data_IF_013511976894
#
_entry.id   IF_013511976894
#
_cell.length_a   1.000
_cell.length_b   1.000
_cell.length_c   1.000
_cell.angle_alpha   90.00
_cell.angle_beta   90.00
_cell.angle_gamma   90.00
#
_symmetry.space_group_name_H-M   'P 1'
#
loop_
_entity.id
_entity.type
_entity.pdbx_description
1 polymer ?
#
# COMPACT_ATOMS: atom_id res chain seq x y z
N UNK A 1 -17.90 12.10 11.73
CA UNK A 1 -16.44 12.50 10.78
C UNK A 1 -16.88 10.76 9.57
N UNK A 2 -17.03 11.11 8.27
CA UNK A 2 -16.49 9.77 7.78
C UNK A 2 -15.62 9.70 6.71
N UNK A 3 -14.59 9.36 6.77
CA UNK A 3 -13.50 9.13 6.08
C UNK A 3 -13.05 8.01 4.81
N UNK A 4 -13.16 8.48 3.63
CA UNK A 4 -13.20 7.33 2.07
C UNK A 4 -12.08 6.59 2.60
N UNK A 5 -12.00 5.11 2.98
CA UNK A 5 -10.70 4.54 2.94
C UNK A 5 -10.64 3.73 1.02
N UNK A 6 -9.27 4.50 0.62
CA UNK A 6 -9.04 3.36 -0.55
C UNK A 6 -7.66 2.81 -0.70
N UNK A 7 -7.47 1.73 -0.99
CA UNK A 7 -6.86 0.26 -1.43
C UNK A 7 -6.30 0.67 -2.73
N UNK A 8 -5.35 1.29 -3.79
CA UNK A 8 -5.41 1.10 -4.80
C UNK A 8 -3.94 1.08 -5.38
N UNK A 9 -4.28 -1.16 -5.77
CA UNK A 9 -2.66 -1.32 -6.74
C UNK A 9 -3.18 -0.66 -8.16
N UNK A 10 -1.66 -0.15 -8.53
CA UNK A 10 -2.38 1.03 -9.69
C UNK A 10 -1.70 0.29 -10.76
N UNK A 11 -1.92 0.43 -12.04
CA UNK A 11 -2.17 0.08 -13.44
C UNK A 11 -0.39 0.26 -13.53
N UNK A 12 0.64 1.13 -12.85
CA UNK A 12 1.82 1.63 -13.13
C UNK A 12 2.01 2.00 -14.01
N UNK A 13 1.28 1.34 -15.74
CA UNK A 13 1.32 2.01 -16.79
C UNK A 13 -0.19 2.51 -17.43
N UNK A 14 0.02 3.15 -18.49
CA UNK A 14 -0.83 3.13 -19.26
C UNK A 14 -2.14 1.93 -19.77
N UNK A 15 -1.61 1.03 -20.19
CA UNK A 15 -1.90 -0.15 -20.90
C UNK A 15 -2.48 -1.17 -19.68
N UNK A 16 -1.77 -1.21 -19.02
CA UNK A 16 -2.00 -2.17 -17.74
C UNK A 16 -3.31 -1.95 -17.38
N UNK A 17 -3.86 -2.92 -15.87
CA UNK A 17 -5.01 -2.60 -15.12
C UNK A 17 -4.29 -2.87 -13.70
N UNK A 18 -4.81 -2.18 -12.66
CA UNK A 18 -4.50 -2.58 -11.84
C UNK A 18 -5.73 -2.76 -10.66
N UNK A 19 -6.16 -2.86 -9.71
CA UNK A 19 -7.68 -3.07 -8.61
C UNK A 19 -7.39 -1.86 -7.55
N UNK A 20 -8.61 -1.63 -7.14
CA UNK A 20 -9.12 -0.77 -5.97
C UNK A 20 -10.25 -1.57 -5.03
N UNK A 21 -10.63 -1.15 -3.95
CA UNK A 21 -11.13 -1.07 -2.98
C UNK A 21 -11.37 -0.40 -1.88
N UNK A 22 -12.79 0.09 -1.82
CA UNK A 22 -12.88 1.37 -0.92
C UNK A 22 -14.07 0.82 0.29
N UNK A 23 -13.62 1.36 1.38
CA UNK A 23 -14.71 1.50 2.52
C UNK A 23 -15.21 2.78 3.00
N UNK A 24 -15.64 2.78 3.79
CA UNK A 24 -15.93 4.97 4.55
C UNK A 24 -15.90 3.98 6.10
N UNK A 25 -15.24 4.90 6.51
CA UNK A 25 -14.82 4.69 8.26
C UNK A 25 -15.93 6.03 8.90
N UNK A 26 -16.11 5.62 9.69
CA UNK A 26 -17.42 6.30 10.89
C UNK A 26 -16.70 6.64 12.21
N UNK A 27 -16.97 8.26 12.83
CA UNK A 27 -16.65 7.80 13.79
C UNK A 27 -16.53 7.09 14.98
N UNK A 28 -17.98 6.35 15.00
CA UNK A 28 -18.58 5.13 15.96
C UNK A 28 -17.48 4.00 15.90
N UNK A 29 -16.26 3.97 14.94
CA UNK A 29 -15.33 2.42 14.48
C UNK A 29 -16.33 1.82 13.55
N UNK A 30 -17.28 2.31 13.25
CA UNK A 30 -17.97 0.79 12.04
C UNK A 30 -17.61 1.70 10.76
N UNK A 31 -17.23 0.31 10.10
CA UNK A 31 -17.56 0.65 8.69
C UNK A 31 -18.00 0.27 7.71
N UNK A 32 -18.24 0.90 6.51
CA UNK A 32 -18.91 0.64 5.81
C UNK A 32 -18.76 0.07 4.29
N UNK A 33 -18.81 -0.95 3.35
CA UNK A 33 -17.84 -1.67 2.53
C UNK A 33 -18.75 -0.73 1.27
N UNK A 34 -17.94 -0.18 0.25
CA UNK A 34 -18.26 0.34 -0.92
C UNK A 34 -18.57 -0.26 -2.13
N UNK A 35 -18.03 -1.94 -1.76
CA UNK A 35 -18.29 -3.03 -3.30
C UNK A 35 -17.32 -4.26 -2.63
N UNK A 36 -16.91 -4.70 -3.93
CA UNK A 36 -15.74 -6.08 -4.06
C UNK A 36 -14.98 -5.26 -4.50
N UNK A 37 -13.51 -5.49 -4.02
CA UNK A 37 -12.15 -5.55 -4.75
C UNK A 37 -12.39 -5.60 -6.21
N UNK A 38 -12.35 -4.38 -7.08
CA UNK A 38 -12.71 -4.83 -8.65
C UNK A 38 -10.94 -4.31 -9.34
N UNK A 39 -10.97 -4.68 -10.93
CA UNK A 39 -9.87 -4.53 -11.62
C UNK A 39 -10.17 -3.12 -12.07
N UNK A 40 -9.20 -2.20 -12.04
CA UNK A 40 -9.52 -1.04 -12.87
C UNK A 40 -7.80 -0.23 -13.46
N UNK A 41 -8.04 0.45 -14.47
CA UNK A 41 -7.13 1.56 -14.62
C UNK A 41 -7.00 3.25 -14.03
N UNK A 42 -6.75 3.72 -14.19
CA UNK A 42 -5.98 5.03 -13.38
C UNK A 42 -7.15 5.69 -13.94
N UNK A 43 -8.21 5.66 -15.27
CA UNK A 43 -9.53 6.46 -15.53
C UNK A 43 -10.74 6.16 -14.40
N UNK A 44 -10.76 4.50 -14.66
CA UNK A 44 -11.74 4.66 -14.05
C UNK A 44 -11.26 4.03 -12.15
N UNK A 45 -10.66 4.64 -12.18
CA UNK A 45 -10.04 4.30 -10.60
C UNK A 45 -10.84 5.87 -10.04
N UNK A 46 -9.97 6.81 -11.25
CA UNK A 46 -10.38 8.35 -10.84
C UNK A 46 -12.12 8.56 -10.44
N UNK A 47 -12.45 7.93 -11.38
CA UNK A 47 -14.05 8.36 -11.38
C UNK A 47 -14.91 7.62 -10.39
N UNK A 48 -14.34 6.12 -10.21
CA UNK A 48 -14.94 5.72 -8.83
C UNK A 48 -15.08 6.30 -7.85
N UNK A 49 -13.43 7.04 -7.11
CA UNK A 49 -13.10 7.82 -6.65
C UNK A 49 -13.87 9.05 -6.05
N UNK A 50 -14.12 9.70 -7.05
CA UNK A 50 -15.23 10.86 -7.13
C UNK A 50 -16.28 10.70 -7.07
N UNK A 51 -17.07 9.75 -7.83
CA UNK A 51 -18.46 9.17 -7.28
C UNK A 51 -18.81 8.79 -6.06
N UNK A 52 -17.96 8.45 -5.54
CA UNK A 52 -18.24 7.65 -3.90
C UNK A 52 -17.70 9.17 -3.05
N UNK A 53 -16.40 9.85 -3.63
CA UNK A 53 -16.61 11.44 -2.72
C UNK A 53 -17.70 12.27 -3.06
N UNK A 54 -18.76 12.31 -4.29
CA UNK A 54 -19.71 12.89 -4.45
C UNK A 54 -20.96 12.46 -3.78
N UNK A 55 -21.09 11.05 -3.81
CA UNK A 55 -22.78 10.31 -3.22
C UNK A 55 -22.51 10.31 -1.51
N UNK A 56 -20.93 10.19 -0.61
CA UNK A 56 -20.86 9.97 0.40
C UNK A 56 -20.41 11.59 1.88
N UNK A 57 -20.15 12.58 0.77
CA UNK A 57 -19.70 13.42 1.33
C UNK A 57 -18.60 13.27 2.12
N UNK A 58 -17.59 12.11 2.10
CA UNK A 58 -16.55 12.63 3.28
C UNK A 58 -15.89 13.72 3.74
N UNK A 59 -15.28 13.59 5.17
CA UNK A 59 -14.37 15.11 5.19
C UNK A 59 -13.36 14.75 4.84
N UNK A 60 -12.85 13.62 5.01
CA UNK A 60 -11.56 13.18 4.15
C UNK A 60 -11.64 11.94 3.18
N UNK A 61 -10.45 11.81 2.46
CA UNK A 61 -10.34 10.34 2.03
C UNK A 61 -8.83 10.13 1.77
N UNK A 62 -8.29 9.15 1.98
CA UNK A 62 -7.27 8.25 2.19
C UNK A 62 -7.11 7.35 1.51
N UNK A 63 -5.68 7.76 0.03
CA UNK A 63 -5.73 6.90 -0.97
C UNK A 63 -4.17 6.12 -0.56
N UNK A 64 -4.14 5.19 0.28
CA UNK A 64 -2.99 4.27 -0.41
C UNK A 64 -2.96 3.42 -1.67
N UNK A 65 -1.78 4.58 -1.98
CA UNK A 65 -1.27 3.65 -3.72
C UNK A 65 -0.16 2.80 -3.18
N UNK A 66 -0.04 1.97 -4.22
CA UNK A 66 0.82 0.81 -4.87
C UNK A 66 1.59 1.57 -5.93
N UNK A 67 1.90 2.43 -6.43
CA UNK A 67 3.20 3.15 -6.43
C UNK A 67 3.67 4.66 -6.42
N UNK A 68 5.17 4.45 -7.03
CA UNK A 68 5.83 5.31 -6.41
C UNK A 68 5.34 7.09 -6.12
N UNK A 69 5.01 8.28 -5.60
CA UNK A 69 4.29 9.15 -5.76
C UNK A 69 5.55 10.36 -6.06
N UNK A 70 6.44 10.01 -5.67
CA UNK A 70 7.86 11.67 -6.08
C UNK A 70 8.46 10.38 -6.87
N UNK A 71 9.15 10.78 -7.98
CA UNK A 71 10.30 10.46 -8.48
C UNK A 71 11.14 11.64 -9.30
N UNK A 72 12.07 11.83 -8.84
CA UNK A 72 12.87 12.94 -9.51
C UNK A 72 13.67 12.65 -9.93
N UNK A 73 14.73 11.32 -10.10
CA UNK A 73 16.03 10.98 -10.56
C UNK A 73 15.37 10.19 -11.79
N UNK A 74 16.70 10.50 -12.72
CA UNK A 74 16.64 9.99 -14.07
C UNK A 74 16.81 9.03 -14.24
N UNK A 75 17.56 8.04 -13.28
CA UNK A 75 18.25 6.50 -13.47
C UNK A 75 18.31 5.87 -12.22
N UNK A 76 18.61 5.27 -11.84
CA UNK A 76 18.74 4.17 -11.07
C UNK A 76 17.62 3.79 -9.94
N UNK A 77 17.44 3.75 -8.97
CA UNK A 77 16.83 3.69 -7.55
C UNK A 77 16.53 5.17 -6.96
N UNK A 78 15.74 5.18 -5.94
CA UNK A 78 15.52 6.55 -5.46
C UNK A 78 15.65 6.25 -3.80
N UNK A 79 16.33 7.12 -3.05
CA UNK A 79 16.64 6.51 -1.55
C UNK A 79 15.56 5.62 -0.59
N UNK A 80 14.60 6.32 -1.37
CA UNK A 80 13.23 5.11 -0.23
C UNK A 80 13.66 3.97 -0.49
N UNK A 81 14.10 3.36 -2.12
CA UNK A 81 13.98 1.73 -2.95
C UNK A 81 15.48 1.31 -2.17
N UNK A 82 16.50 1.79 -1.96
CA UNK A 82 17.62 1.42 -1.72
C UNK A 82 17.88 0.79 0.16
N UNK A 83 16.65 1.99 0.69
CA UNK A 83 16.55 1.19 1.78
C UNK A 83 15.86 0.01 1.93
N UNK A 84 14.81 -0.01 1.24
CA UNK A 84 13.03 -0.98 1.48
C UNK A 84 13.84 -1.98 0.66
N UNK A 85 14.79 -1.67 0.06
CA UNK A 85 15.38 -3.10 -0.82
C UNK A 85 16.36 -4.59 0.22
N UNK A 86 16.93 -3.62 1.04
CA UNK A 86 17.14 -4.57 2.17
C UNK A 86 16.76 -5.51 3.03
N UNK A 87 15.20 -5.28 3.62
CA UNK A 87 14.32 -6.05 4.49
C UNK A 87 13.69 -6.85 3.19
N UNK A 88 13.59 -6.65 1.92
CA UNK A 88 12.50 -7.10 0.64
C UNK A 88 13.81 -8.04 0.64
N UNK A 89 14.85 -7.82 -0.03
CA UNK A 89 16.43 -9.00 -0.50
C UNK A 89 16.47 -9.93 0.63
N UNK A 90 16.23 -9.82 1.60
CA UNK A 90 16.43 -10.37 2.86
C UNK A 90 15.56 -11.63 3.00
N UNK A 91 14.94 -11.69 1.90
CA UNK A 91 13.32 -12.80 1.84
C UNK A 91 12.99 -12.90 0.72
N UNK A 92 13.95 -12.63 -0.01
CA UNK A 92 13.75 -13.02 -1.41
C UNK A 92 13.30 -12.73 -3.09
N UNK A 93 12.82 -11.54 -2.20
CA UNK A 93 11.85 -10.19 -2.94
C UNK A 93 13.11 -9.63 -3.66
N UNK A 94 11.92 -8.67 -4.58
CA UNK A 94 12.82 -7.43 -5.82
C UNK A 94 12.56 -6.06 -5.13
N UNK A 95 13.02 -5.26 -5.44
CA UNK A 95 12.02 -3.66 -5.81
C UNK A 95 12.24 -2.98 -6.93
N UNK A 96 11.54 -2.90 -7.94
CA UNK A 96 11.24 -1.76 -8.53
C UNK A 96 11.96 -0.87 -8.83
N UNK A 97 12.65 -0.34 -9.41
CA UNK A 97 13.64 0.96 -9.41
C UNK A 97 12.73 2.21 -9.98
N UNK A 98 12.31 2.93 -9.34
CA UNK A 98 11.74 4.22 -9.74
C UNK A 98 12.33 5.57 -10.47
N UNK A 99 12.29 6.24 -11.41
CA UNK A 99 13.10 6.71 -12.23
C UNK A 99 11.82 7.32 -13.46
N UNK A 100 12.62 8.57 -13.93
CA UNK A 100 11.65 9.10 -15.01
C UNK A 100 12.43 8.44 -16.59
N UNK A 101 13.75 7.76 -16.46
CA UNK A 101 14.31 7.13 -17.53
C UNK A 101 12.86 6.10 -18.19
N UNK A 102 12.05 5.42 -17.00
CA UNK A 102 10.91 4.44 -17.59
C UNK A 102 9.91 5.27 -17.47
N UNK A 103 9.80 5.54 -19.21
CA UNK A 103 8.71 6.94 -19.62
C UNK A 103 7.33 6.26 -19.28
N UNK A 104 7.01 5.03 -19.23
CA UNK A 104 5.17 4.82 -19.42
C UNK A 104 5.11 4.68 -17.88
N UNK A 105 6.23 4.65 -16.98
CA UNK A 105 5.23 4.63 -15.64
C UNK A 105 6.00 5.82 -14.69
N UNK A 106 6.73 6.73 -15.26
CA UNK A 106 6.96 7.76 -14.36
C UNK A 106 7.69 9.01 -15.19
N UNK A 107 7.70 9.01 -17.01
CA UNK A 107 7.76 10.06 -17.52
C UNK A 107 6.65 11.12 -17.78
N UNK A 108 6.63 12.29 -18.24
CA UNK A 108 6.12 12.85 -17.68
C UNK A 108 4.40 12.86 -18.16
N UNK A 109 4.26 12.03 -19.16
CA UNK A 109 2.84 11.61 -19.80
C UNK A 109 2.42 10.50 -18.43
N UNK A 110 2.73 9.81 -17.98
CA UNK A 110 2.67 8.75 -16.93
C UNK A 110 1.30 8.50 -16.43
N UNK A 111 0.79 7.59 -15.72
CA UNK A 111 -0.92 8.00 -15.59
C UNK A 111 -1.71 8.59 -14.34
N UNK A 112 -0.23 8.68 -13.39
CA UNK A 112 0.27 8.55 -12.21
C UNK A 112 -0.03 10.19 -11.64
N UNK A 113 0.65 10.66 -12.47
CA UNK A 113 0.40 12.15 -12.22
C UNK A 113 -0.81 12.97 -12.43
N UNK A 114 -1.93 12.37 -13.60
CA UNK A 114 -2.85 13.21 -13.64
C UNK A 114 -3.85 12.50 -12.23
N UNK A 115 -3.54 11.59 -12.11
CA UNK A 115 -4.17 10.70 -10.87
C UNK A 115 -3.58 11.75 -9.24
N UNK A 116 -2.35 12.17 -9.23
CA UNK A 116 -1.97 12.80 -8.27
C UNK A 116 -2.19 14.55 -8.60
N UNK A 117 -2.77 14.52 -9.65
CA UNK A 117 -3.05 16.51 -10.12
C UNK A 117 -4.34 16.61 -9.77
N UNK A 118 -5.00 15.49 -9.59
CA UNK A 118 -6.90 15.00 -9.15
C UNK A 118 -6.74 15.27 -8.12
N UNK A 119 -5.95 14.54 -7.21
CA UNK A 119 -6.58 14.32 -5.78
C UNK A 119 -5.57 14.91 -5.17
N UNK A 120 -4.51 15.85 -5.29
CA UNK A 120 -4.09 16.97 -4.26
C UNK A 120 -2.66 16.65 -4.07
N UNK A 121 -2.29 15.95 -4.56
CA UNK A 121 -0.67 15.55 -4.98
C UNK A 121 -0.14 14.33 -3.79
N UNK A 122 1.45 14.34 -3.33
CA UNK A 122 1.50 13.37 -2.41
C UNK A 122 1.42 13.98 -1.35
N UNK A 123 0.64 13.03 -0.27
CA UNK A 123 0.44 13.63 0.61
C UNK A 123 1.42 13.97 2.02
N UNK A 124 1.46 15.27 3.03
CA UNK A 124 2.79 14.82 3.99
C UNK A 124 1.73 13.53 5.07
N UNK A 125 2.79 12.57 5.24
CA UNK A 125 1.72 11.45 6.48
C UNK A 125 1.94 12.02 8.06
N UNK A 126 2.78 12.95 8.50
CA UNK A 126 3.01 13.88 9.45
C UNK A 126 2.41 14.59 10.17
N UNK A 127 1.39 15.32 9.05
CA UNK A 127 0.35 16.70 9.47
C UNK A 127 -1.06 15.96 9.61
N UNK A 128 -1.74 16.84 9.92
CA UNK A 128 -3.09 16.34 10.31
C UNK A 128 -4.06 15.92 9.17
N UNK A 129 -4.55 14.93 8.58
CA UNK A 129 -5.30 14.38 7.75
C UNK A 129 -6.42 15.51 7.46
N UNK A 130 -6.45 15.96 6.26
CA UNK A 130 -7.36 16.77 5.52
C UNK A 130 -7.46 16.76 4.03
N UNK A 131 -8.89 16.78 3.81
CA UNK A 131 -9.19 16.55 2.36
C UNK A 131 -8.79 15.38 1.84
N UNK A 132 -8.37 15.45 0.66
CA UNK A 132 -7.88 13.96 0.04
C UNK A 132 -6.45 13.78 0.13
N UNK A 133 -5.69 12.41 0.71
CA UNK A 133 -4.65 12.25 0.88
C UNK A 133 -4.24 11.25 0.15
N UNK A 134 -2.97 11.23 -1.44
CA UNK A 134 -2.64 10.17 -1.41
C UNK A 134 -1.26 10.19 -1.11
N UNK A 135 -1.21 8.61 -0.53
CA UNK A 135 0.21 8.48 0.12
C UNK A 135 0.67 7.15 -0.62
N UNK A 136 1.77 6.70 -1.26
CA UNK A 136 2.88 6.04 -1.57
C UNK A 136 2.89 5.02 -0.39
N UNK A 137 2.28 3.39 -0.49
CA UNK A 137 2.27 2.25 0.40
C UNK A 137 2.77 1.10 -0.65
N UNK A 138 3.75 -0.15 -0.05
CA UNK A 138 4.34 -1.19 -0.90
C UNK A 138 3.87 -2.03 -0.02
N UNK A 139 2.66 -3.37 -0.46
CA UNK A 139 2.15 -4.10 -0.16
C UNK A 139 2.76 -5.34 0.54
N UNK A 140 4.32 -5.75 -0.14
CA UNK A 140 5.37 -6.58 0.34
C UNK A 140 6.07 -6.24 1.60
N UNK A 141 6.06 -4.87 1.44
CA UNK A 141 6.65 -4.39 2.72
C UNK A 141 5.49 -4.13 3.77
N UNK A 142 4.32 -4.06 3.94
CA UNK A 142 3.48 -3.69 4.99
C UNK A 142 3.34 -5.63 5.41
N UNK A 143 3.44 -6.50 4.32
CA UNK A 143 3.52 -8.06 5.05
C UNK A 143 4.60 -8.04 5.96
N UNK A 144 6.09 -7.52 4.86
CA UNK A 144 6.71 -7.88 6.15
C UNK A 144 6.98 -6.79 7.68
N UNK A 145 5.87 -5.77 7.38
CA UNK A 145 5.53 -5.40 8.72
C UNK A 145 4.74 -6.21 9.56
N UNK A 146 3.92 -6.44 9.01
CA UNK A 146 2.86 -7.73 9.86
C UNK A 146 3.52 -9.25 10.34
N UNK A 147 4.54 -9.34 9.84
CA UNK A 147 5.64 -10.37 10.07
C UNK A 147 5.00 -11.75 8.98
N UNK A 148 4.12 -11.23 7.81
CA UNK A 148 3.65 -12.25 6.77
C UNK A 148 4.73 -12.78 6.04
N UNK A 149 5.50 -13.47 6.33
CA UNK A 149 6.82 -13.99 5.78
C UNK A 149 6.67 -15.53 6.05
N UNK A 150 7.09 -16.78 5.36
CA UNK A 150 7.08 -17.60 5.73
C UNK A 150 8.61 -18.57 6.18
N UNK A 151 8.36 -19.32 7.20
CA UNK A 151 10.01 -19.73 7.30
C UNK A 151 10.37 -20.28 5.76
N UNK A 152 12.03 -20.30 6.10
CA UNK A 152 13.02 -20.56 5.16
C UNK A 152 13.94 -21.24 6.50
N UNK A 153 14.80 -22.23 5.28
CA UNK A 153 15.62 -23.38 5.67
C UNK A 153 16.91 -22.50 5.47
N UNK A 154 17.28 -21.40 5.26
CA UNK A 154 18.82 -20.87 4.93
C UNK A 154 18.25 -19.43 5.48
N UNK A 155 17.45 -18.69 5.64
CA UNK A 155 17.20 -17.35 6.04
C UNK A 155 16.58 -17.00 6.76
N UNK A 156 17.24 -16.63 8.01
CA UNK A 156 16.82 -16.93 10.00
C UNK A 156 15.29 -15.53 9.38
N UNK A 157 15.25 -14.69 8.47
CA UNK A 157 14.16 -13.47 8.15
C UNK A 157 13.04 -13.99 8.17
N UNK A 158 13.49 -15.93 7.13
CA UNK A 158 12.22 -16.20 6.51
C UNK A 158 12.27 -15.71 5.06
N UNK A 159 11.02 -15.87 4.21
CA UNK A 159 11.06 -15.85 2.85
C UNK A 159 9.77 -15.36 3.02
N UNK A 160 9.20 -14.36 1.77
CA UNK A 160 8.07 -14.05 1.28
C UNK A 160 7.31 -14.90 0.45
N UNK A 161 6.12 -14.50 0.83
CA UNK A 161 5.14 -15.51 -0.48
C UNK A 161 5.07 -15.12 -1.62
N UNK A 162 5.09 -16.24 -2.49
CA UNK A 162 5.00 -16.55 -3.87
C UNK A 162 3.97 -16.39 -4.35
N UNK A 163 3.50 -15.18 -4.45
CA UNK A 163 1.38 -15.22 -4.93
C UNK A 163 1.39 -14.89 -6.10
N UNK A 164 2.12 -14.30 -7.15
CA UNK A 164 1.72 -13.60 -8.20
C UNK A 164 1.88 -14.84 -8.88
N UNK A 165 0.43 -15.19 -9.65
CA UNK A 165 0.52 -16.17 -10.73
C UNK A 165 0.75 -16.24 -12.13
N UNK A 166 1.53 -14.65 -12.25
CA UNK A 166 2.34 -14.83 -13.77
C UNK A 166 3.29 -15.58 -13.44
N UNK A 167 4.10 -15.20 -12.47
CA UNK A 167 5.64 -16.18 -12.30
C UNK A 167 4.88 -17.32 -12.11
N UNK A 168 4.88 -18.32 -13.37
CA UNK A 168 4.33 -19.72 -13.04
C UNK A 168 5.24 -20.65 -12.67
N UNK A 169 6.91 -20.10 -12.52
CA UNK A 169 8.02 -20.92 -11.80
C UNK A 169 8.35 -21.26 -10.40
N UNK A 170 7.78 -19.78 -9.82
CA UNK A 170 7.84 -19.56 -8.40
C UNK A 170 6.36 -19.10 -7.33
N UNK A 171 5.17 -19.30 -8.38
CA UNK A 171 4.32 -19.30 -8.20
C UNK A 171 3.82 -20.15 -7.02
N UNK A 172 3.21 -20.53 -5.97
CA UNK A 172 2.77 -21.42 -4.58
C UNK A 172 1.64 -20.88 -4.70
N UNK A 173 0.31 -21.87 -4.40
CA UNK A 173 -1.00 -22.01 -4.89
C UNK A 173 -1.32 -21.72 -2.67
N UNK A 174 -0.24 -22.60 -2.26
CA UNK A 174 -0.19 -22.46 -0.80
C UNK A 174 0.30 -20.85 0.05
N UNK A 175 1.10 -20.32 -0.75
CA UNK A 175 1.24 -18.95 -0.49
C UNK A 175 0.49 -17.83 -0.97
N UNK A 176 -0.11 -18.46 -2.00
CA UNK A 176 -1.66 -17.56 -2.52
C UNK A 176 -2.86 -17.70 -1.07
N UNK A 177 -2.88 -18.66 -1.18
CA UNK A 177 -3.91 -19.07 0.55
C UNK A 177 -3.37 -18.33 1.33
N UNK A 178 -2.58 -18.54 2.04
CA UNK A 178 -1.52 -17.53 3.24
C UNK A 178 -1.93 -16.44 3.05
N UNK A 179 -1.55 -15.76 2.11
CA UNK A 179 -1.57 -14.30 2.47
C UNK A 179 -3.62 -14.13 2.46
N UNK A 180 -3.93 -14.62 1.78
CA UNK A 180 -5.49 -14.33 1.27
C UNK A 180 -6.25 -14.67 2.85
N UNK A 181 -6.08 -15.91 3.61
CA UNK A 181 -6.29 -16.21 4.61
C UNK A 181 -5.62 -15.02 5.36
N UNK A 182 -4.93 -14.84 5.86
CA UNK A 182 -4.43 -13.57 6.95
C UNK A 182 -4.80 -12.45 7.17
N UNK A 183 -5.10 -12.07 5.35
CA UNK A 183 -5.70 -10.82 5.14
C UNK A 183 -7.57 -11.06 5.76
N UNK A 184 -8.00 -11.99 5.48
CA UNK A 184 -9.06 -12.07 5.56
C UNK A 184 -9.78 -11.98 6.93
N UNK A 185 -8.58 -12.59 7.68
CA UNK A 185 -8.89 -12.72 9.64
C UNK A 185 -8.13 -11.14 9.78
N UNK A 186 -7.39 -10.03 9.44
CA UNK A 186 -7.65 -8.89 9.97
C UNK A 186 -8.61 -8.30 9.70
N UNK A 187 -9.22 -8.58 7.90
CA UNK A 187 -10.24 -7.39 7.35
C UNK A 187 -11.68 -8.28 8.34
N UNK A 188 -11.41 -9.21 8.80
CA UNK A 188 -12.78 -9.81 8.80
C UNK A 188 -12.79 -8.94 10.65
N UNK A 189 -11.95 -8.93 11.54
CA UNK A 189 -11.89 -8.33 12.81
C UNK A 189 -12.78 -7.17 12.69
N UNK A 190 -13.28 -6.52 11.52
CA UNK A 190 -13.54 -4.76 11.37
C UNK A 190 -15.43 -5.24 10.77
N UNK A 191 -15.66 -6.71 10.80
CA UNK A 191 -17.42 -6.48 10.27
C UNK A 191 -17.14 -6.28 8.93
N UNK A 192 -16.46 -6.88 8.21
CA UNK A 192 -16.65 -6.39 6.62
C UNK A 192 -16.86 -7.62 5.58
N UNK A 193 -17.96 -7.97 5.82
CA UNK A 193 -18.51 -9.72 5.63
C UNK A 193 -18.37 -9.46 3.89
N UNK A 194 -18.47 -8.77 2.70
CA UNK A 194 -18.12 -9.06 1.96
C UNK A 194 -17.02 -9.00 1.21
N UNK A 195 -16.04 -8.30 1.47
CA UNK A 195 -14.66 -8.31 1.19
C UNK A 195 -14.06 -9.93 1.69
N UNK A 196 -14.30 -9.68 3.23
CA UNK A 196 -14.26 -11.29 4.03
C UNK A 196 -14.59 -12.36 3.00
N UNK A 197 -15.62 -12.65 2.56
CA UNK A 197 -16.20 -13.37 1.77
C UNK A 197 -15.18 -13.28 0.52
N UNK A 198 -15.07 -12.45 0.05
CA UNK A 198 -14.15 -12.60 -1.47
C UNK A 198 -12.75 -13.15 -0.91
N UNK A 199 -12.06 -12.51 0.11
CA UNK A 199 -10.95 -13.05 0.50
C UNK A 199 -10.82 -14.64 0.31
N UNK A 200 -11.68 -15.06 1.28
CA UNK A 200 -11.94 -16.74 1.35
C UNK A 200 -12.29 -17.50 -0.50
N UNK A 201 -13.29 -16.63 -0.73
CA UNK A 201 -13.36 -17.46 -1.63
C UNK A 201 -12.27 -17.13 -2.61
N UNK A 202 -11.68 -16.78 -2.97
CA UNK A 202 -9.83 -15.88 -3.67
C UNK A 202 -8.58 -17.02 -2.70
N UNK A 203 -8.80 -17.50 -1.45
CA UNK A 203 -7.91 -18.39 -1.37
C UNK A 203 -8.63 -19.99 -1.89
N UNK A 204 -9.93 -20.55 -2.22
CA UNK A 204 -10.26 -21.47 -2.64
C UNK A 204 -9.52 -21.47 -4.26
N UNK A 205 -9.69 -20.21 -4.99
CA UNK A 205 -9.97 -20.64 -6.47
C UNK A 205 -8.93 -20.38 -6.41
N UNK A 206 -8.31 -20.84 -8.21
CA UNK A 206 -6.95 -21.20 -8.68
C UNK A 206 -6.77 -19.22 -9.28
N UNK A 207 -6.08 -18.66 -9.01
CA UNK A 207 -5.85 -17.55 -8.82
C UNK A 207 -5.18 -16.99 -10.86
N UNK A 208 -5.90 -15.59 -11.08
CA UNK A 208 -5.37 -14.93 -12.20
C UNK A 208 -4.43 -13.89 -11.63
N UNK A 209 -3.91 -13.11 -12.45
CA UNK A 209 -3.16 -11.56 -12.26
C UNK A 209 -4.51 -10.68 -11.66
N UNK A 210 -5.45 -10.44 -12.00
CA UNK A 210 -6.54 -9.55 -11.87
C UNK A 210 -6.46 -9.57 -10.42
N UNK A 211 -6.72 -11.15 -9.62
CA UNK A 211 -6.86 -11.32 -8.54
C UNK A 211 -5.88 -11.15 -7.55
N UNK A 212 -4.79 -11.31 -7.78
CA UNK A 212 -3.84 -10.78 -7.48
C UNK A 212 -3.60 -8.94 -7.04
N UNK A 213 -3.90 -8.63 -8.26
CA UNK A 213 -4.02 -6.81 -8.05
C UNK A 213 -5.36 -6.57 -6.96
N UNK A 214 -6.77 -7.18 -7.26
CA UNK A 214 -7.80 -7.10 -5.96
C UNK A 214 -6.88 -7.51 -4.44
N UNK A 215 -6.19 -8.78 -4.49
CA UNK A 215 -5.65 -8.87 -3.20
C UNK A 215 -4.12 -7.53 -2.82
N UNK A 216 -3.87 -6.50 -3.44
CA UNK A 216 -2.86 -5.89 -3.10
C UNK A 216 -3.49 -5.01 -2.67
N UNK A 217 -4.70 -4.42 -3.75
CA UNK A 217 -5.23 -3.77 -3.19
C UNK A 217 -5.92 -4.01 -1.79
N UNK A 218 -6.28 -4.95 -1.29
CA UNK A 218 -7.13 -5.36 -0.19
C UNK A 218 -5.92 -4.71 0.88
N UNK A 219 -4.89 -5.29 0.81
CA UNK A 219 -3.22 -4.61 1.33
C UNK A 219 -3.43 -3.68 1.51
N UNK A 220 -3.07 -2.57 0.89
CA UNK A 220 -3.19 -0.87 0.64
C UNK A 220 -4.26 -0.99 1.68
N UNK A 221 -5.46 -1.53 1.33
CA UNK A 221 -6.46 -0.79 2.17
C UNK A 221 -6.62 -1.08 4.10
N UNK A 222 -5.41 -2.35 3.92
CA UNK A 222 -5.07 -2.97 5.31
C UNK A 222 -3.81 -1.62 5.73
N UNK A 223 -3.00 -0.83 5.03
CA UNK A 223 -2.44 0.54 5.69
C UNK A 223 -3.44 1.49 6.29
N UNK A 224 -4.13 1.98 5.35
CA UNK A 224 -5.40 2.54 5.49
C UNK A 224 -6.06 2.49 6.56
N UNK A 225 -6.41 1.65 7.41
CA UNK A 225 -6.87 0.73 8.37
C UNK A 225 -5.91 0.87 9.72
N UNK A 226 -4.40 0.89 9.31
CA UNK A 226 -3.48 0.75 10.15
C UNK A 226 -3.46 2.53 10.37
N UNK A 227 -3.60 3.15 10.08
CA UNK A 227 -3.81 4.79 9.66
C UNK A 227 -4.79 5.53 10.79
N UNK A 228 -6.42 4.88 10.21
CA UNK A 228 -7.40 5.26 10.53
C UNK A 228 -7.29 5.06 12.13
N UNK A 229 -6.94 3.49 12.28
CA UNK A 229 -7.42 3.37 13.67
C UNK A 229 -5.76 3.39 14.79
N UNK A 230 -5.77 4.90 14.31
CA UNK A 230 -4.13 5.19 15.47
C UNK A 230 -3.06 4.21 15.78
N UNK A 231 -3.17 3.19 14.79
CA UNK A 231 -1.91 2.48 15.30
C UNK A 231 -0.55 3.09 14.59
N UNK A 232 0.88 2.37 15.27
CA UNK A 232 1.97 3.05 15.08
C UNK A 232 1.71 2.38 13.73
N UNK A 233 2.55 3.40 12.81
CA UNK A 233 2.80 3.16 11.32
C UNK A 233 4.92 3.85 11.20
N UNK A 234 5.30 3.01 9.84
CA UNK A 234 6.06 3.69 9.55
C UNK A 234 6.21 4.89 7.95
N UNK A 235 6.92 5.74 8.66
CA UNK A 235 7.38 6.59 6.61
C UNK A 235 8.49 6.52 6.98
N UNK A 236 8.77 5.87 5.58
CA UNK A 236 10.65 5.65 5.22
C UNK A 236 10.95 6.42 4.01
N UNK A 237 11.65 7.08 4.09
CA UNK A 237 12.10 8.26 2.85
C UNK A 237 12.06 9.65 3.68
N UNK A 238 11.35 10.51 2.82
CA UNK A 238 11.04 11.62 3.17
C UNK A 238 10.41 12.57 2.05
N UNK A 239 10.06 13.97 2.04
CA UNK A 239 8.86 14.13 1.33
C UNK A 239 9.66 14.68 -0.49
N UNK A 240 10.72 15.19 -0.30
CA UNK A 240 11.61 15.37 -1.04
C UNK A 240 11.70 14.55 -2.45
N UNK A 241 12.62 13.21 -1.22
CA UNK A 241 13.13 12.49 -2.66
C UNK A 241 11.88 10.71 -2.70
N UNK A 242 11.00 10.95 -2.32
CA UNK A 242 9.90 9.69 -1.81
C UNK A 242 10.20 9.19 -0.78
N UNK A 243 8.90 8.77 -0.07
CA UNK A 243 8.72 7.99 0.60
C UNK A 243 7.79 6.98 0.83
N UNK A 244 7.88 6.10 1.44
CA UNK A 244 6.88 5.03 1.82
C UNK A 244 6.17 4.43 2.67
N UNK A 245 4.68 4.50 3.02
CA UNK A 245 4.15 4.35 4.38
C UNK A 245 3.78 2.79 4.09
N UNK A 246 4.00 2.27 5.49
CA UNK A 246 4.14 0.68 6.06
C UNK A 246 3.49 0.88 7.71
N UNK A 247 2.59 0.02 7.77
CA UNK A 247 2.40 -0.23 9.37
C UNK A 247 3.61 -1.14 10.58
N UNK A 248 3.91 -0.42 11.49
CA UNK A 248 4.93 -0.40 12.06
C UNK A 248 5.31 -2.19 12.61
N UNK A 249 6.40 -2.37 12.00
CA UNK A 249 6.91 -3.66 12.69
C UNK A 249 8.73 -3.84 13.18
N UNK A 250 8.28 -3.78 14.36
CA UNK A 250 9.95 -3.71 15.50
C UNK A 250 11.00 -4.18 14.53
N UNK A 251 10.96 -5.17 13.89
CA UNK A 251 12.17 -6.10 13.41
C UNK A 251 12.19 -5.48 12.10
N UNK A 252 11.23 -4.73 11.21
CA UNK A 252 11.16 -3.96 9.93
C UNK A 252 12.13 -3.02 10.24
N UNK A 253 11.61 -2.03 11.28
CA UNK A 253 12.16 -0.87 11.82
C UNK A 253 13.74 -0.52 11.84
N UNK A 254 14.29 -1.50 12.67
CA UNK A 254 15.26 -1.94 13.11
C UNK A 254 16.31 -2.57 11.65
N UNK A 255 15.32 -3.16 10.89
CA UNK A 255 16.37 -3.27 9.05
C UNK A 255 17.00 -2.32 8.56
N UNK A 256 15.68 -1.44 8.69
CA UNK A 256 15.36 -0.16 8.05
C UNK A 256 16.85 0.91 8.65
N UNK A 257 16.96 1.12 9.83
CA UNK A 257 17.48 1.54 10.28
C UNK A 257 19.45 1.38 9.96
N UNK A 258 19.58 0.16 10.43
CA UNK A 258 20.83 -0.58 10.07
C UNK A 258 21.06 -0.55 8.90
N UNK A 259 20.42 -0.24 7.69
CA UNK A 259 20.64 -0.01 6.36
C UNK A 259 20.51 1.40 6.29
N UNK A 260 20.07 2.36 6.99
CA UNK A 260 20.24 4.07 6.96
C UNK A 260 21.75 4.27 7.49
N UNK A 261 22.01 3.57 8.16
CA UNK A 261 23.40 3.52 9.12
C UNK A 261 24.24 3.34 7.97
N UNK A 262 24.03 2.22 7.52
CA UNK A 262 25.17 1.47 6.27
C UNK A 262 25.53 1.92 5.41
N UNK A 263 24.32 2.69 5.02
CA UNK A 263 24.65 4.34 3.58
C UNK A 263 24.41 5.20 4.14
N UNK A 264 24.90 5.81 5.31
CA UNK A 264 25.93 7.30 5.58
C UNK A 264 24.24 7.74 5.00
N UNK A 265 23.08 7.32 6.30
CA UNK A 265 21.81 8.04 6.29
C UNK A 265 21.57 8.32 7.73
N UNK A 266 21.15 9.46 8.26
CA UNK A 266 20.78 9.37 9.77
C UNK A 266 19.31 8.65 9.95
N UNK A 267 19.35 7.96 10.59
CA UNK A 267 18.44 6.63 11.10
C UNK A 267 16.80 7.27 10.93
N UNK A 268 17.00 8.61 12.14
CA UNK A 268 15.90 9.42 12.67
C UNK A 268 15.08 9.98 11.36
N UNK A 269 15.95 11.01 10.54
CA UNK A 269 15.43 11.64 9.51
C UNK A 269 14.82 10.72 8.26
N UNK A 270 14.81 9.45 8.35
CA UNK A 270 14.78 8.61 7.41
C UNK A 270 13.47 7.34 7.66
N UNK A 271 13.68 7.05 8.61
CA UNK A 271 12.77 5.72 9.45
C UNK A 271 12.02 6.45 10.53
N UNK A 272 10.94 6.97 9.96
CA UNK A 272 10.07 7.88 11.29
C UNK A 272 8.73 7.09 11.72
N UNK A 273 8.93 6.30 12.63
CA UNK A 273 7.95 6.13 13.59
C UNK A 273 6.44 6.87 14.01
N UNK A 274 5.05 6.96 13.22
CA UNK A 274 4.23 8.05 13.63
C UNK A 274 2.95 7.69 13.88
N UNK A 275 1.93 8.20 14.36
CA UNK A 275 0.62 7.88 14.31
C UNK A 275 -0.73 9.20 13.37
N UNK A 276 -1.13 8.64 12.71
CA UNK A 276 -1.64 9.38 12.17
C UNK A 276 -2.34 10.47 12.54
N UNK A 277 -2.56 11.85 12.38
CA UNK A 277 -3.13 13.21 13.16
C UNK A 277 -4.22 12.96 12.32
N UNK A 278 -5.77 12.87 13.13
CA UNK A 278 -6.48 12.93 13.02
C UNK A 278 -7.42 14.76 13.45
N UNK A 279 -8.57 15.41 12.80
CA UNK A 279 -8.68 16.61 13.55
C UNK A 279 -9.28 16.02 14.76
N UNK A 280 -8.81 17.13 15.85
CA UNK A 280 -9.73 16.61 17.12
C UNK A 280 -11.27 17.08 17.03
N UNK A 281 -12.74 17.12 17.35
CA UNK A 281 -13.90 17.40 17.68
C UNK A 281 -13.54 18.88 18.45
N UNK A 282 -13.70 19.51 18.09
CA UNK A 282 -14.26 20.93 18.47
C UNK A 282 -15.72 20.58 19.36
N UNK A 283 -16.02 20.19 20.55
CA UNK A 283 -16.59 20.01 21.38
C UNK A 283 -18.17 20.93 21.27
#
# INVERSE_FOLDING_TARGET
>A
MKTLLVGFDSAWTPSNSGALVGILSSDDGTYQELGLPQAVNYSDATDTITQWQSQYKPQATLVMLDQPTIVKNPSGQRPVENLVASPVSRRYGGVQPANTGKAEMFGQDAPIWAFLNKFGGPANPLIVLEGTWVIETYPVLAMIALGWTLPDSVRSTGKLPKYNPERRKTFSISDWQHVCNLLSKEIGTRNLPKITAWLEQAAQNKPRKNDQDCLDACICLLVAFNLIEARRCLMIGDMDSGYIVAPYGKSLSKELEARAIKTKRVPAEWVKPFYLSVPKKLS
#
